data_IF_453496591084
#
_entry.id   IF_453496591084
#
_cell.length_a   1.000
_cell.length_b   1.000
_cell.length_c   1.000
_cell.angle_alpha   90.00
_cell.angle_beta   90.00
_cell.angle_gamma   90.00
#
_symmetry.space_group_name_H-M   'P 1'
#
loop_
_entity.id
_entity.type
_entity.pdbx_description
1 polymer ?
#
# COMPACT_ATOMS: atom_id res chain seq x y z
N UNK A 1 -56.22 -6.01 5.01
CA UNK A 1 -55.76 -4.62 4.87
C UNK A 1 -54.88 -5.13 3.66
N UNK A 2 -54.92 -4.39 2.51
CA UNK A 2 -53.85 -5.05 1.25
C UNK A 2 -52.77 -3.82 1.49
N UNK A 3 -51.00 -3.58 2.02
CA UNK A 3 -50.23 -3.00 1.76
C UNK A 3 -49.90 -3.26 0.16
N UNK A 4 -50.12 -1.45 -0.34
CA UNK A 4 -49.64 -1.04 -1.91
C UNK A 4 -48.29 -1.39 -1.97
N UNK A 5 -48.28 -2.62 -2.99
CA UNK A 5 -46.43 -2.41 -3.49
C UNK A 5 -45.44 -1.33 -3.86
N UNK A 6 -46.33 -0.20 -3.96
CA UNK A 6 -45.84 1.10 -4.06
C UNK A 6 -44.88 1.84 -2.74
N UNK A 7 -45.37 1.39 -1.77
CA UNK A 7 -44.90 2.06 -0.55
C UNK A 7 -43.26 1.13 -0.65
N UNK A 8 -43.27 -0.13 -0.72
CA UNK A 8 -42.04 -0.53 -0.45
C UNK A 8 -41.14 -0.17 -1.25
N UNK A 9 -41.68 0.02 -2.80
CA UNK A 9 -40.72 0.51 -3.56
C UNK A 9 -40.47 1.80 -3.76
N UNK A 10 -41.01 2.76 -3.02
CA UNK A 10 -40.42 4.15 -2.65
C UNK A 10 -39.84 4.16 -1.33
N UNK A 11 -40.03 3.09 -0.28
CA UNK A 11 -38.99 3.45 0.65
C UNK A 11 -37.49 2.71 0.22
N UNK A 12 -37.42 1.57 -0.78
CA UNK A 12 -35.93 1.29 -1.77
C UNK A 12 -35.44 2.14 -1.89
N UNK A 13 -36.55 3.23 -2.86
CA UNK A 13 -35.36 4.10 -4.32
C UNK A 13 -35.05 5.36 -2.69
N UNK A 14 -35.82 5.91 -1.73
CA UNK A 14 -35.00 6.73 -0.23
C UNK A 14 -34.43 6.34 -0.06
N UNK A 15 -34.24 5.22 0.29
CA UNK A 15 -32.85 4.70 0.98
C UNK A 15 -31.52 4.12 0.07
N UNK A 16 -31.65 3.57 -1.16
CA UNK A 16 -30.89 4.09 -2.23
C UNK A 16 -30.05 6.04 -2.50
N UNK A 17 -31.21 6.83 -2.73
CA UNK A 17 -31.00 7.89 -3.12
C UNK A 17 -30.52 8.60 -1.64
N UNK A 18 -30.60 8.46 -0.26
CA UNK A 18 -29.71 8.14 1.13
C UNK A 18 -28.25 7.52 0.68
N UNK A 19 -28.58 6.35 0.53
CA UNK A 19 -26.98 6.01 0.33
C UNK A 19 -26.22 6.81 -0.23
N UNK A 20 -26.03 7.23 -1.55
CA UNK A 20 -26.02 8.38 -2.64
C UNK A 20 -25.59 9.55 -2.34
N UNK A 21 -26.50 10.20 -1.23
CA UNK A 21 -26.28 11.25 -1.08
C UNK A 21 -25.13 11.56 0.14
N UNK A 22 -24.99 10.30 1.18
CA UNK A 22 -24.29 10.49 2.29
C UNK A 22 -23.23 10.83 2.07
N UNK A 23 -21.78 10.02 1.38
CA UNK A 23 -20.77 10.18 0.84
C UNK A 23 -20.12 11.79 0.68
N UNK A 24 -20.95 12.29 0.01
CA UNK A 24 -20.99 13.58 -1.13
C UNK A 24 -21.14 14.67 0.28
N UNK A 25 -22.47 14.66 1.65
CA UNK A 25 -22.28 15.27 2.65
C UNK A 25 -21.45 15.17 3.43
N UNK A 26 -20.93 14.07 3.81
CA UNK A 26 -19.84 14.06 4.72
C UNK A 26 -18.20 13.92 3.91
N UNK A 27 -18.20 14.80 2.79
CA UNK A 27 -16.93 15.05 2.13
C UNK A 27 -16.79 16.56 2.08
N UNK A 28 -18.05 17.29 2.28
CA UNK A 28 -18.56 18.66 2.57
C UNK A 28 -18.36 19.33 3.62
N UNK A 29 -18.48 18.13 4.61
CA UNK A 29 -18.25 18.35 5.85
C UNK A 29 -17.00 18.27 6.56
N UNK A 30 -16.16 17.67 6.35
CA UNK A 30 -14.66 17.52 6.41
C UNK A 30 -13.47 18.36 5.74
N UNK A 31 -14.33 19.46 4.71
CA UNK A 31 -13.14 19.81 3.91
C UNK A 31 -12.12 18.98 3.46
N UNK A 32 -12.00 17.73 3.36
CA UNK A 32 -11.15 16.43 2.77
C UNK A 32 -11.98 16.76 0.97
N UNK A 33 -11.37 17.21 0.05
CA UNK A 33 -11.48 17.13 -1.50
C UNK A 33 -11.40 15.56 -1.55
N UNK A 34 -10.81 14.99 -1.63
CA UNK A 34 -10.35 13.57 -1.69
C UNK A 34 -8.51 13.18 -1.83
N UNK A 35 -7.85 14.89 -1.45
CA UNK A 35 -6.72 15.22 -2.25
C UNK A 35 -6.05 15.07 -0.88
N UNK A 36 -4.37 14.81 -0.43
CA UNK A 36 -3.73 14.98 0.48
C UNK A 36 -2.15 15.65 0.26
N UNK A 37 -1.89 17.14 0.93
CA UNK A 37 -0.82 17.75 0.72
C UNK A 37 0.17 17.13 1.00
N UNK A 38 1.52 16.76 0.29
CA UNK A 38 2.63 16.69 0.45
C UNK A 38 3.17 17.56 1.28
N UNK A 39 4.46 17.19 1.79
CA UNK A 39 5.77 17.84 2.32
C UNK A 39 6.66 18.77 1.45
N UNK A 40 6.35 18.16 -0.07
CA UNK A 40 6.56 18.94 -1.32
C UNK A 40 5.64 19.90 -1.84
N UNK A 41 4.74 20.43 -1.12
CA UNK A 41 3.64 21.89 -1.57
C UNK A 41 2.45 20.89 -2.39
N UNK A 42 2.62 19.75 -3.00
CA UNK A 42 1.87 19.38 -4.16
C UNK A 42 0.46 18.39 -3.34
N UNK A 43 -0.61 18.31 -4.36
CA UNK A 43 -1.73 17.33 -3.91
C UNK A 43 -1.33 16.05 -4.58
N UNK A 44 -1.76 15.29 -4.17
CA UNK A 44 -2.08 14.22 -4.47
C UNK A 44 -3.54 13.42 -4.27
N UNK A 45 -4.22 12.99 -5.53
CA UNK A 45 -5.50 13.00 -5.58
C UNK A 45 -5.45 10.93 -6.16
N UNK A 46 -6.31 10.44 -5.50
CA UNK A 46 -6.37 9.51 -5.85
C UNK A 46 -8.38 9.56 -6.71
N UNK A 47 -8.18 9.07 -8.02
CA UNK A 47 -9.54 8.94 -8.18
C UNK A 47 -10.64 8.00 -7.84
N UNK A 48 -12.36 8.22 -8.24
CA UNK A 48 -12.93 7.21 -7.43
C UNK A 48 -12.58 5.63 -8.22
N UNK A 49 -12.33 5.47 -9.53
CA UNK A 49 -12.28 3.86 -9.85
C UNK A 49 -11.10 3.36 -9.46
N UNK A 50 -10.02 4.40 -9.04
CA UNK A 50 -8.93 3.62 -8.73
C UNK A 50 -9.18 2.75 -7.11
N UNK A 51 -9.75 4.15 -6.08
CA UNK A 51 -10.10 3.99 -4.80
C UNK A 51 -11.38 2.69 -5.21
N UNK A 52 -12.22 1.95 -6.07
CA UNK A 52 -13.15 1.19 -6.24
C UNK A 52 -12.25 -0.05 -6.83
N UNK A 53 -11.40 0.36 -7.42
CA UNK A 53 -10.25 -1.09 -7.75
C UNK A 53 -9.46 -1.50 -6.27
N UNK A 54 -9.00 -0.82 -5.79
CA UNK A 54 -8.40 -1.41 -4.27
C UNK A 54 -9.16 -1.74 -3.43
N UNK A 55 -10.24 -1.26 -3.31
CA UNK A 55 -11.32 -1.65 -2.51
C UNK A 55 -11.62 -3.55 -2.58
N UNK A 56 -11.66 -3.62 -4.26
CA UNK A 56 -12.15 -5.26 -4.85
C UNK A 56 -11.40 -5.74 -4.23
N UNK A 57 -9.65 -5.08 -4.55
CA UNK A 57 -8.28 -6.16 -4.12
C UNK A 57 -8.59 -6.48 -2.63
N UNK A 58 -8.44 -5.12 -1.81
CA UNK A 58 -9.17 -5.78 -0.57
C UNK A 58 -9.97 -7.11 -0.20
N UNK A 59 -11.19 -6.98 -0.79
CA UNK A 59 -12.31 -7.93 -0.50
C UNK A 59 -11.66 -8.98 -1.16
N UNK A 60 -10.75 -9.86 -2.28
CA UNK A 60 -10.27 -10.43 -2.50
C UNK A 60 -9.13 -11.28 -1.65
N UNK A 61 -8.52 -10.43 -1.52
CA UNK A 61 -7.20 -10.50 -0.39
C UNK A 61 -7.96 -11.17 1.40
N UNK A 62 -9.04 -10.33 1.28
CA UNK A 62 -9.60 -10.76 2.72
C UNK A 62 -10.68 -12.00 2.81
N UNK A 63 -11.15 -12.57 1.01
CA UNK A 63 -11.74 -14.24 0.94
C UNK A 63 -10.65 -14.88 1.20
N UNK A 64 -9.38 -15.02 0.16
CA UNK A 64 -8.49 -15.88 0.33
C UNK A 64 -7.80 -15.65 2.24
N UNK A 65 -7.75 -14.95 2.67
CA UNK A 65 -7.60 -15.09 4.02
C UNK A 65 -8.49 -16.19 4.89
N UNK A 66 -9.66 -15.88 4.46
CA UNK A 66 -10.67 -16.76 5.14
C UNK A 66 -10.99 -17.93 4.79
N UNK A 67 -10.48 -17.97 3.31
CA UNK A 67 -10.44 -19.57 2.93
C UNK A 67 -8.93 -20.42 3.30
N UNK A 68 -8.32 -19.28 3.49
CA UNK A 68 -7.24 -20.58 3.77
C UNK A 68 -7.17 -20.98 5.35
N UNK A 69 -7.52 -19.83 6.05
CA UNK A 69 -7.90 -20.66 7.33
C UNK A 69 -9.14 -21.58 7.58
N UNK A 70 -9.92 -21.90 7.04
CA UNK A 70 -10.55 -22.92 6.85
C UNK A 70 -10.36 -24.28 6.23
N UNK A 71 -9.49 -24.07 5.16
CA UNK A 71 -8.92 -25.17 4.25
C UNK A 71 -7.62 -25.78 5.41
N UNK A 72 -6.95 -24.73 5.94
CA UNK A 72 -5.11 -24.83 6.60
C UNK A 72 -5.47 -26.63 7.33
N UNK A 73 -6.34 -27.17 7.84
CA UNK A 73 -6.41 -28.22 8.43
C UNK A 73 -6.66 -29.64 8.14
N UNK A 74 -7.10 -29.31 6.72
CA UNK A 74 -8.20 -30.37 6.17
C UNK A 74 -7.24 -30.51 4.90
N UNK A 75 -6.86 -29.78 3.85
CA UNK A 75 -5.81 -29.65 2.93
C UNK A 75 -5.08 -28.90 2.66
N UNK A 76 -3.47 -29.43 2.93
CA UNK A 76 -2.22 -28.50 2.34
C UNK A 76 -2.39 -27.78 1.27
N UNK A 77 -3.03 -29.06 0.24
CA UNK A 77 -2.91 -28.33 -1.47
C UNK A 77 -3.52 -27.15 -1.61
N UNK A 78 -4.67 -27.10 -1.37
CA UNK A 78 -5.33 -26.39 -1.32
C UNK A 78 -4.65 -25.02 -0.64
N UNK A 79 -4.62 -25.00 0.59
CA UNK A 79 -4.52 -24.24 1.62
C UNK A 79 -3.25 -23.09 0.31
N UNK A 80 -2.35 -23.85 0.16
CA UNK A 80 -0.83 -23.59 -0.85
C UNK A 80 -1.53 -22.64 -2.06
N UNK A 81 -2.56 -23.48 -2.50
CA UNK A 81 -2.96 -22.87 -4.03
C UNK A 81 -3.72 -21.40 -3.39
N UNK A 82 -4.65 -20.79 -2.70
CA UNK A 82 -5.16 -19.88 -1.95
C UNK A 82 -4.03 -18.89 -1.60
N UNK A 83 -3.13 -19.07 -0.72
CA UNK A 83 -2.16 -18.78 -0.51
C UNK A 83 -0.96 -18.07 -1.76
N UNK A 84 -0.32 -18.66 -3.19
CA UNK A 84 -0.73 -18.36 -4.61
C UNK A 84 -1.46 -17.27 -5.19
N UNK A 85 -2.73 -17.78 -4.98
CA UNK A 85 -3.32 -16.54 -5.33
C UNK A 85 -3.35 -15.42 -4.71
N UNK A 86 -3.31 -14.91 -3.17
CA UNK A 86 -3.79 -13.85 -2.60
C UNK A 86 -1.96 -13.15 -3.01
N UNK A 87 -0.97 -13.68 -3.22
CA UNK A 87 0.42 -13.51 -3.34
C UNK A 87 0.28 -12.86 -5.25
N UNK A 88 -0.78 -13.44 -5.88
CA UNK A 88 -0.69 -12.92 -7.69
C UNK A 88 -1.45 -11.55 -7.76
N UNK A 89 -2.79 -12.02 -6.50
CA UNK A 89 -3.09 -10.68 -6.03
C UNK A 89 -2.82 -9.58 -5.49
N UNK A 90 -1.76 -9.54 -4.77
CA UNK A 90 -0.69 -8.75 -4.15
C UNK A 90 -0.02 -7.68 -4.83
N UNK A 91 0.55 -8.83 -5.88
CA UNK A 91 1.51 -8.43 -6.75
C UNK A 91 1.23 -7.54 -7.81
N UNK A 92 -0.11 -7.95 -8.34
CA UNK A 92 -0.14 -7.40 -9.62
C UNK A 92 -1.06 -5.67 -9.13
N UNK A 93 -1.46 -5.90 -7.92
CA UNK A 93 -2.15 -4.37 -8.03
C UNK A 93 -0.80 -3.89 -7.10
N UNK A 94 0.41 -4.15 -6.99
CA UNK A 94 1.36 -3.27 -6.56
C UNK A 94 2.07 -3.14 -7.76
N UNK A 95 1.83 -3.58 -8.99
CA UNK A 95 2.42 -3.27 -10.35
C UNK A 95 1.39 -2.38 -11.25
N UNK A 96 0.62 -2.48 -10.46
CA UNK A 96 -0.91 -1.74 -11.33
C UNK A 96 -1.03 -0.34 -10.20
N UNK A 97 0.00 -0.03 -9.49
CA UNK A 97 -0.14 1.11 -8.83
C UNK A 97 0.90 1.97 -9.80
N UNK A 98 1.32 1.72 -10.98
CA UNK A 98 2.24 2.85 -11.97
C UNK A 98 2.01 3.66 -12.15
N UNK A 99 2.61 5.13 -11.58
CA UNK A 99 2.56 6.37 -11.66
C UNK A 99 1.88 6.98 -10.81
N UNK A 100 1.17 6.54 -9.50
CA UNK A 100 0.31 6.88 -8.71
C UNK A 100 0.76 6.18 -7.26
N UNK A 101 1.60 5.64 -6.98
CA UNK A 101 2.44 5.31 -5.48
C UNK A 101 2.52 6.25 -4.57
N UNK A 102 2.83 7.19 -5.23
CA UNK A 102 2.79 8.32 -3.72
C UNK A 102 1.59 8.55 -3.49
N UNK A 103 0.43 8.79 -4.64
CA UNK A 103 -0.88 9.14 -4.08
C UNK A 103 -2.04 7.90 -3.74
N UNK A 104 -1.77 6.86 -3.86
CA UNK A 104 -2.40 5.66 -3.53
C UNK A 104 -2.07 5.58 -2.15
N UNK A 105 -0.53 5.29 -2.07
CA UNK A 105 0.22 5.23 -0.63
C UNK A 105 -0.34 6.42 0.69
N UNK A 106 -0.76 7.79 0.19
CA UNK A 106 -0.93 8.85 0.90
C UNK A 106 -2.51 8.35 1.22
N UNK A 107 -3.43 8.01 0.16
CA UNK A 107 -4.42 7.93 0.68
C UNK A 107 -5.37 7.18 1.69
N UNK A 108 -6.39 7.61 2.52
CA UNK A 108 -6.76 6.39 3.60
C UNK A 108 -7.54 5.02 3.36
N UNK A 109 -8.11 5.53 1.79
CA UNK A 109 -8.65 4.63 1.85
C UNK A 109 -7.56 2.67 1.32
N UNK A 110 -6.66 3.56 0.18
CA UNK A 110 -5.71 3.14 -0.39
C UNK A 110 -4.77 2.03 0.28
N UNK A 111 -4.22 2.94 1.06
CA UNK A 111 -3.30 2.40 1.64
C UNK A 111 -3.09 1.59 2.46
N UNK A 112 -3.96 1.19 3.53
CA UNK A 112 -4.21 -0.65 4.47
C UNK A 112 -4.42 -1.37 3.03
N UNK A 113 -4.84 -1.80 1.69
CA UNK A 113 -4.70 -2.38 0.70
C UNK A 113 -3.56 -2.48 0.38
N UNK A 114 -2.59 -1.24 -0.04
CA UNK A 114 -1.12 -1.43 -0.71
C UNK A 114 -0.52 -2.13 0.79
N UNK A 115 -0.72 -2.12 2.04
CA UNK A 115 0.30 -2.60 3.39
C UNK A 115 -0.38 -3.98 2.89
N UNK A 116 -1.45 -4.58 3.41
CA UNK A 116 -1.54 -5.64 2.77
C UNK A 116 -1.06 -6.63 1.77
N UNK A 117 -1.40 -5.75 0.47
CA UNK A 117 -0.77 -6.19 -0.94
C UNK A 117 0.87 -6.87 -1.23
N UNK A 118 1.56 -5.76 -0.54
CA UNK A 118 2.98 -5.88 0.33
C UNK A 118 2.99 -7.54 1.09
N UNK A 119 2.22 -7.54 2.09
CA UNK A 119 2.39 -8.68 2.99
C UNK A 119 2.67 -10.02 1.97
N UNK A 120 1.70 -9.39 0.86
CA UNK A 120 1.57 -11.11 -0.10
C UNK A 120 1.96 -11.15 -1.20
N UNK A 121 2.86 -10.36 -1.88
CA UNK A 121 3.35 -10.21 -3.28
C UNK A 121 4.66 -10.76 -2.82
N UNK A 122 4.90 -11.16 -3.92
CA UNK A 122 6.67 -11.29 -4.78
C UNK A 122 7.51 -10.40 -4.25
N UNK A 123 8.52 -10.71 -4.07
CA UNK A 123 10.12 -9.68 -3.80
C UNK A 123 9.98 -8.82 -4.35
N UNK A 124 10.05 -9.17 -6.03
CA UNK A 124 10.00 -8.49 -6.97
C UNK A 124 9.14 -7.57 -7.04
N UNK A 125 8.00 -7.97 -7.20
CA UNK A 125 6.46 -6.28 -6.96
C UNK A 125 6.81 -5.63 -6.27
N UNK A 126 7.47 -6.25 -4.56
CA UNK A 126 7.75 -5.10 -3.36
C UNK A 126 8.86 -4.31 -4.01
N UNK A 127 9.93 -4.78 -4.33
CA UNK A 127 11.10 -4.22 -4.68
C UNK A 127 10.87 -2.85 -5.67
N UNK A 128 9.87 -3.31 -6.92
CA UNK A 128 9.32 -2.86 -8.22
C UNK A 128 8.58 -1.79 -7.89
N UNK A 129 7.60 -1.76 -6.72
CA UNK A 129 6.99 -0.78 -5.79
C UNK A 129 7.68 0.06 -5.35
N UNK A 130 8.38 -0.02 -4.08
CA UNK A 130 9.48 0.50 -4.26
C UNK A 130 10.11 1.81 -4.28
N UNK A 131 10.72 0.93 -5.76
CA UNK A 131 11.42 1.63 -6.70
C UNK A 131 10.78 2.67 -7.25
N UNK A 132 9.58 2.30 -7.82
CA UNK A 132 8.55 3.62 -8.18
C UNK A 132 8.10 4.40 -6.88
N UNK A 133 8.04 4.38 -6.09
CA UNK A 133 7.97 5.03 -4.95
C UNK A 133 9.34 6.19 -4.33
N UNK A 134 10.19 5.68 -5.00
CA UNK A 134 11.32 7.03 -5.31
C UNK A 134 11.64 8.05 -6.21
N UNK A 135 10.86 7.64 -7.18
CA UNK A 135 10.68 8.53 -8.74
C UNK A 135 10.18 9.55 -8.55
N UNK A 136 10.34 10.80 -8.51
CA UNK A 136 10.15 11.99 -8.59
C UNK A 136 10.17 12.42 -9.90
N UNK A 137 9.07 13.01 -10.43
CA UNK A 137 8.54 13.61 -11.61
C UNK A 137 7.80 14.53 -11.83
N UNK A 138 8.19 15.82 -12.94
CA UNK A 138 7.79 17.49 -12.50
C UNK A 138 6.12 16.89 -12.26
N UNK A 139 5.61 15.59 -13.10
CA UNK A 139 3.57 15.50 -13.92
C UNK A 139 3.58 15.19 -11.86
N UNK A 140 4.02 14.17 -11.31
CA UNK A 140 3.69 13.96 -9.93
C UNK A 140 4.23 13.97 -8.33
N UNK A 141 5.13 14.68 -8.80
CA UNK A 141 6.01 14.99 -7.41
C UNK A 141 6.59 13.49 -6.94
N UNK A 142 6.26 13.34 -5.55
CA UNK A 142 6.70 12.39 -4.65
C UNK A 142 8.04 12.11 -4.14
N UNK A 143 8.45 10.70 -3.89
CA UNK A 143 9.65 10.26 -3.57
C UNK A 143 9.72 9.66 -1.99
N UNK A 144 10.47 9.43 -1.53
CA UNK A 144 10.81 8.45 -0.08
C UNK A 144 10.35 9.31 0.96
N UNK A 145 11.25 10.51 0.66
CA UNK A 145 10.43 11.88 1.48
C UNK A 145 9.60 12.43 2.08
N UNK A 146 8.48 12.67 0.78
CA UNK A 146 7.07 12.83 0.44
C UNK A 146 6.29 11.69 1.48
N UNK A 147 6.58 10.79 1.53
CA UNK A 147 5.92 9.35 1.64
C UNK A 147 6.10 9.02 2.89
N UNK A 148 7.22 9.28 3.59
CA UNK A 148 7.62 9.10 5.00
C UNK A 148 7.09 10.60 5.74
N UNK A 149 6.86 11.67 5.32
CA UNK A 149 6.18 12.41 6.07
C UNK A 149 5.06 12.29 5.53
N UNK A 150 4.19 11.32 5.36
CA UNK A 150 2.97 11.08 5.54
C UNK A 150 2.29 10.65 6.34
N UNK A 151 1.16 10.43 6.62
CA UNK A 151 0.95 9.68 8.21
C UNK A 151 0.27 8.35 7.45
N UNK A 152 0.18 7.97 6.41
CA UNK A 152 -0.63 6.75 5.54
C UNK A 152 0.80 5.70 5.08
N UNK A 153 1.40 6.98 3.96
CA UNK A 153 2.53 6.91 3.61
C UNK A 153 4.01 6.19 4.25
N UNK A 154 3.52 6.74 5.10
CA UNK A 154 5.21 6.43 6.04
C UNK A 154 4.83 4.63 6.61
N UNK A 155 4.01 4.22 6.51
CA UNK A 155 3.07 2.86 7.12
C UNK A 155 3.33 2.10 5.81
N UNK A 156 3.16 2.77 5.00
CA UNK A 156 3.33 1.75 3.85
C UNK A 156 4.68 1.53 3.29
N UNK A 157 5.70 2.47 3.44
CA UNK A 157 7.19 2.36 3.37
C UNK A 157 7.55 1.56 4.45
N UNK A 158 7.04 1.65 5.72
CA UNK A 158 7.52 0.66 6.88
C UNK A 158 6.90 -0.91 6.56
N UNK A 159 5.96 -1.12 5.74
CA UNK A 159 5.47 -2.94 5.45
C UNK A 159 5.88 -3.01 4.38
N UNK A 160 6.57 -2.19 3.18
CA UNK A 160 7.51 -2.67 2.09
C UNK A 160 8.53 -3.32 2.58
N UNK A 161 9.02 -2.21 3.46
CA UNK A 161 10.56 -2.33 4.18
C UNK A 161 10.74 -3.89 4.76
N UNK A 162 9.32 -4.08 5.86
CA UNK A 162 9.08 -5.32 6.50
C UNK A 162 9.15 -6.32 5.65
N UNK A 163 8.22 -6.58 4.68
CA UNK A 163 8.51 -7.74 3.89
C UNK A 163 10.26 -7.85 3.03
N UNK A 164 10.61 -7.03 2.78
CA UNK A 164 11.87 -6.85 2.32
C UNK A 164 12.82 -7.74 3.10
N UNK A 165 12.75 -7.25 4.56
CA UNK A 165 13.71 -7.85 5.40
C UNK A 165 13.09 -9.18 5.62
N UNK A 166 12.17 -9.50 5.45
CA UNK A 166 12.15 -10.65 5.66
C UNK A 166 12.39 -11.88 4.63
N UNK A 167 11.87 -11.19 3.40
CA UNK A 167 12.77 -12.01 2.17
C UNK A 167 13.93 -11.85 1.61
N UNK A 168 14.76 -10.80 1.76
CA UNK A 168 15.81 -10.86 1.32
C UNK A 168 16.75 -11.27 2.31
N UNK A 169 16.30 -11.56 4.03
CA UNK A 169 17.29 -11.97 4.98
C UNK A 169 16.93 -13.82 4.98
N UNK A 170 15.60 -14.20 4.11
CA UNK A 170 15.87 -15.61 3.97
C UNK A 170 16.35 -16.41 3.07
N UNK A 171 16.81 -15.48 2.19
CA UNK A 171 17.25 -16.12 1.13
C UNK A 171 18.68 -16.92 1.00
N UNK A 172 18.46 -18.07 1.49
CA UNK A 172 19.78 -19.34 2.06
C UNK A 172 20.28 -19.45 0.94
N UNK A 173 21.61 -19.03 0.03
CA UNK A 173 22.56 -19.50 -1.22
C UNK A 173 22.31 -18.42 -2.24
N UNK A 174 23.53 -17.23 -1.10
CA UNK A 174 24.31 -16.51 -2.69
C UNK A 174 24.61 -17.63 -4.19
N UNK A 175 23.56 -17.16 -5.56
CA UNK A 175 24.03 -17.50 -6.44
C UNK A 175 24.40 -16.20 -7.08
N UNK A 176 25.08 -16.11 -8.12
CA UNK A 176 24.91 -14.55 -9.33
C UNK A 176 23.98 -13.76 -9.45
N UNK A 177 22.87 -14.46 -9.88
CA UNK A 177 21.45 -13.80 -9.92
C UNK A 177 21.23 -12.94 -8.29
N UNK A 178 21.45 -14.01 -7.71
CA UNK A 178 20.79 -13.23 -6.10
C UNK A 178 21.59 -12.04 -5.82
N UNK A 179 23.21 -12.16 -6.19
CA UNK A 179 23.96 -10.73 -5.84
C UNK A 179 23.42 -9.78 -6.85
N UNK A 180 23.41 -9.99 -8.55
CA UNK A 180 22.88 -9.08 -9.15
C UNK A 180 21.70 -8.74 -8.79
N UNK A 181 20.69 -9.13 -8.59
CA UNK A 181 19.37 -8.55 -7.33
C UNK A 181 19.34 -7.33 -6.26
N UNK A 182 20.00 -8.26 -5.74
CA UNK A 182 20.84 -7.24 -4.30
C UNK A 182 21.80 -5.78 -4.59
N UNK A 183 22.16 -6.30 -5.49
CA UNK A 183 22.96 -5.19 -6.24
C UNK A 183 21.92 -4.22 -6.95
N UNK A 184 21.26 -4.32 -7.71
CA UNK A 184 19.89 -3.35 -8.16
C UNK A 184 19.45 -3.28 -7.16
N UNK A 185 18.83 -4.03 -6.49
CA UNK A 185 17.80 -3.18 -5.10
C UNK A 185 18.37 -2.36 -4.27
N UNK A 186 19.94 -2.51 -3.91
CA UNK A 186 20.46 -1.59 -3.29
C UNK A 186 20.61 0.40 -4.17
N UNK A 187 20.73 -0.21 -5.60
CA UNK A 187 21.38 0.88 -6.02
C UNK A 187 20.09 1.63 -6.60
N UNK A 188 19.02 1.30 -7.20
CA UNK A 188 17.60 1.47 -7.22
C UNK A 188 16.86 1.85 -6.30
N UNK A 189 16.84 1.17 -4.59
CA UNK A 189 15.75 1.17 -3.76
C UNK A 189 16.67 2.00 -2.55
N UNK A 190 17.98 1.41 -2.50
CA UNK A 190 18.36 1.85 -0.75
C UNK A 190 18.99 3.02 -1.05
N UNK A 191 19.70 3.23 -1.25
CA UNK A 191 20.85 4.52 -2.38
C UNK A 191 19.60 5.90 -2.32
N UNK A 192 18.97 5.61 -3.39
CA UNK A 192 18.14 6.89 -3.41
C UNK A 192 17.64 7.12 -2.23
N UNK A 193 16.32 6.33 -1.15
CA UNK A 193 15.57 6.52 -0.28
C UNK A 193 16.59 6.65 1.39
N UNK A 194 18.42 5.95 0.80
CA UNK A 194 19.08 6.78 1.94
C UNK A 194 19.55 8.52 1.82
N UNK A 195 19.69 8.50 0.40
CA UNK A 195 20.02 10.18 -0.05
C UNK A 195 18.54 11.15 0.33
N UNK A 196 17.36 10.83 -0.01
CA UNK A 196 15.97 11.37 0.39
C UNK A 196 15.92 12.02 1.93
N UNK A 197 16.76 10.61 2.78
CA UNK A 197 16.13 10.69 4.71
C UNK A 197 17.50 11.27 4.81
N UNK A 198 18.82 11.41 4.23
CA UNK A 198 20.22 12.17 4.90
C UNK A 198 19.88 13.19 4.76
N UNK A 199 19.15 14.06 3.39
CA UNK A 199 19.22 15.33 3.01
C UNK A 199 18.48 16.17 3.86
N UNK A 200 17.45 15.55 4.61
CA UNK A 200 16.33 15.69 5.40
C UNK A 200 16.56 15.65 6.51
N UNK A 201 17.73 14.75 7.50
CA UNK A 201 18.14 14.20 8.38
C UNK A 201 17.30 14.85 9.74
N UNK A 202 17.58 16.30 9.93
CA UNK A 202 16.95 16.69 11.10
C UNK A 202 15.51 16.97 10.90
N UNK A 203 14.53 17.17 9.94
CA UNK A 203 13.23 17.10 10.26
C UNK A 203 13.23 15.21 10.35
N UNK A 204 13.51 14.02 9.25
CA UNK A 204 13.30 13.41 9.80
C UNK A 204 13.16 12.71 11.20
N UNK A 205 14.28 12.94 11.69
CA UNK A 205 14.72 12.39 13.18
C UNK A 205 13.96 12.93 13.81
N UNK A 206 12.92 14.10 14.16
CA UNK A 206 12.11 14.84 14.72
C UNK A 206 10.42 14.38 14.55
N UNK A 207 10.25 14.17 13.06
CA UNK A 207 9.27 14.02 12.72
C UNK A 207 8.65 12.80 13.51
N UNK A 208 7.39 12.49 13.81
CA UNK A 208 6.56 10.97 14.77
C UNK A 208 6.27 9.99 13.30
N UNK A 209 6.51 10.44 11.79
CA UNK A 209 5.62 9.60 11.28
C UNK A 209 7.33 9.19 10.16
N UNK A 210 8.06 10.49 10.26
CA UNK A 210 9.60 9.80 9.48
C UNK A 210 10.58 9.33 10.04
N UNK A 211 10.57 9.49 11.41
CA UNK A 211 11.65 8.52 12.19
C UNK A 211 11.33 7.04 12.21
N UNK A 212 9.99 6.37 12.38
CA UNK A 212 9.93 5.41 12.21
C UNK A 212 10.22 4.50 10.99
N UNK A 213 9.94 5.48 9.85
CA UNK A 213 10.62 4.63 8.63
C UNK A 213 12.12 4.64 8.29
N UNK A 214 12.98 5.58 9.13
CA UNK A 214 14.36 6.01 8.92
C UNK A 214 14.84 5.37 9.75
N UNK A 215 13.95 4.52 10.89
CA UNK A 215 14.88 3.80 11.93
C UNK A 215 14.66 2.09 11.32
N UNK A 216 13.11 1.89 10.53
CA UNK A 216 13.22 0.72 9.74
C UNK A 216 13.91 0.69 8.81
N UNK A 217 14.59 1.53 8.10
CA UNK A 217 15.26 1.69 6.48
C UNK A 217 16.59 1.28 7.23
N UNK A 218 17.02 1.37 8.61
CA UNK A 218 18.18 1.08 9.28
C UNK A 218 18.82 -0.15 9.38
N UNK A 219 17.70 -0.70 9.79
CA UNK A 219 17.17 -1.70 10.39
C UNK A 219 17.33 -3.02 9.10
N UNK A 220 16.78 -3.00 7.96
CA UNK A 220 16.73 -3.26 6.63
C UNK A 220 18.27 -2.99 5.88
N UNK A 221 19.13 -1.86 6.18
CA UNK A 221 20.40 -2.17 6.25
C UNK A 221 21.84 -2.99 6.96
N UNK A 222 20.64 -2.72 8.36
CA UNK A 222 21.84 -3.56 8.80
C UNK A 222 21.06 -5.44 8.84
N UNK A 223 20.17 -5.79 7.29
CA UNK A 223 19.86 -6.88 7.73
C UNK A 223 19.56 -7.58 8.88
N UNK A 224 18.63 -6.89 10.30
CA UNK A 224 18.06 -6.99 11.17
C UNK A 224 16.41 -6.86 11.28
N UNK A 225 16.05 -8.32 10.87
CA UNK A 225 13.79 -8.36 10.76
C UNK A 225 13.35 -7.46 11.89
N UNK A 226 13.96 -8.07 13.03
CA UNK A 226 13.34 -7.70 14.42
C UNK A 226 13.36 -5.90 14.65
N UNK A 227 12.72 -5.26 14.46
CA UNK A 227 12.32 -3.62 14.72
C UNK A 227 10.96 -3.40 14.50
#
# INVERSE_FOLDING_TARGET
RRFSGASIARRRAMDDAAREDAPEKRRAKSGYDGSVQGCDGRRYRVDEDAVAYYDEIQRALDACERRARETAREDEEEARAIEEEARAIGSNALEGCEGQECALSMDARCSRTLEACATRATREAVEGFMKRCGEVTEANGGGYYVMAKSLFGSRVLESAMGVMMEKHLRTEGANEADEARTDAFRRDVLEPMGRALVENAVDVAFDKRASPVARKFLALLAGRADL
#
